data_IF_540524323597
#
_entry.id   IF_540524323597
#
_cell.length_a   1.000
_cell.length_b   1.000
_cell.length_c   1.000
_cell.angle_alpha   90.00
_cell.angle_beta   90.00
_cell.angle_gamma   90.00
#
_symmetry.space_group_name_H-M   'P 1'
#
loop_
_entity.id
_entity.type
_entity.pdbx_description
1 polymer ?
#
# COMPACT_ATOMS: atom_id res chain seq x y z
N UNK A 1 -10.80 -13.33 14.92
CA UNK A 1 -9.91 -11.46 14.70
C UNK A 1 -8.75 -12.06 13.53
N UNK A 2 -8.60 -10.57 12.40
CA UNK A 2 -7.46 -10.46 11.77
C UNK A 2 -6.50 -9.92 12.18
N UNK A 3 -5.35 -10.37 12.17
CA UNK A 3 -4.04 -9.46 12.65
C UNK A 3 -3.95 -8.08 12.37
N UNK A 4 -3.72 -8.03 10.68
CA UNK A 4 -3.86 -6.99 9.87
C UNK A 4 -5.13 -6.98 9.08
N UNK A 5 -5.14 -5.32 8.13
CA UNK A 5 -6.11 -5.57 7.73
C UNK A 5 -7.82 -5.76 7.89
N UNK A 6 -7.87 -5.69 9.70
CA UNK A 6 -9.27 -5.54 9.83
C UNK A 6 -10.00 -4.28 9.89
N UNK A 7 -11.28 -5.33 9.65
CA UNK A 7 -12.70 -4.02 9.21
C UNK A 7 -13.24 -4.18 10.30
N UNK A 8 -13.58 -3.60 11.77
CA UNK A 8 -14.78 -4.01 12.62
C UNK A 8 -14.77 -5.23 13.19
N UNK A 9 -13.98 -5.96 12.76
CA UNK A 9 -13.91 -7.70 12.94
C UNK A 9 -15.28 -8.42 11.93
N UNK A 10 -15.66 -7.86 11.06
CA UNK A 10 -16.72 -8.42 10.28
C UNK A 10 -16.18 -8.96 8.80
N UNK A 11 -16.56 -10.32 8.45
CA UNK A 11 -15.49 -11.08 7.55
C UNK A 11 -16.06 -10.82 5.71
N UNK A 12 -17.76 -10.00 5.71
CA UNK A 12 -17.42 -9.51 4.36
C UNK A 12 -17.17 -7.57 4.75
N UNK A 13 -16.08 -7.65 4.33
CA UNK A 13 -15.82 -6.13 4.41
C UNK A 13 -16.64 -5.29 3.85
N UNK A 14 -16.75 -3.93 4.38
CA UNK A 14 -17.68 -2.86 4.06
C UNK A 14 -17.39 -1.76 3.78
N UNK A 15 -15.72 -1.91 3.69
CA UNK A 15 -14.70 -0.83 4.02
C UNK A 15 -14.13 -0.48 3.82
N UNK A 16 -12.72 0.20 4.12
CA UNK A 16 -11.25 0.11 4.20
C UNK A 16 -10.65 -0.75 5.50
N UNK A 17 -10.08 -1.31 5.48
CA UNK A 17 -9.11 -2.21 6.15
C UNK A 17 -8.00 -1.88 6.93
N UNK A 18 -7.58 -1.51 8.31
CA UNK A 18 -6.76 -0.90 8.80
C UNK A 18 -5.28 -1.31 8.39
N UNK A 19 -4.27 -0.63 8.36
CA UNK A 19 -3.04 -0.82 8.16
C UNK A 19 -2.52 -1.15 9.10
N UNK A 20 -1.18 -2.17 8.84
CA UNK A 20 -0.92 -2.37 7.64
C UNK A 20 -1.22 -3.47 6.78
N UNK A 21 -1.34 -2.82 5.71
CA UNK A 21 -2.44 -3.77 4.68
C UNK A 21 -1.95 -3.09 3.05
N UNK A 22 -1.10 -4.54 2.13
CA UNK A 22 -0.78 -4.47 1.01
C UNK A 22 -1.94 -4.10 0.19
N UNK A 23 -2.47 -3.05 -0.37
CA UNK A 23 -3.21 -2.58 -1.71
C UNK A 23 -3.16 -3.04 -3.25
N UNK A 24 -4.21 -3.70 -3.66
CA UNK A 24 -4.50 -3.30 -4.51
C UNK A 24 -5.58 -2.68 -5.00
N UNK A 25 -5.24 -1.20 -5.95
CA UNK A 25 -6.17 -0.35 -6.43
C UNK A 25 -6.35 -0.32 -7.57
N UNK A 26 -7.86 -0.26 -7.90
CA UNK A 26 -8.14 0.07 -9.08
C UNK A 26 -9.72 0.85 -9.47
N UNK A 27 -9.37 1.75 -10.86
CA UNK A 27 -10.37 2.88 -11.28
C UNK A 27 -10.72 2.44 -12.50
N UNK A 28 -11.97 1.59 -12.54
CA UNK A 28 -12.28 0.83 -14.18
C UNK A 28 -13.32 1.98 -14.99
N UNK A 29 -12.94 1.98 -16.48
CA UNK A 29 -13.44 2.74 -17.08
C UNK A 29 -13.17 4.24 -16.90
N UNK A 30 -12.19 4.58 -16.69
CA UNK A 30 -11.81 5.83 -16.10
C UNK A 30 -11.74 6.49 -18.09
N UNK A 31 -11.64 7.68 -17.75
CA UNK A 31 -11.40 8.49 -19.10
C UNK A 31 -10.36 7.93 -19.89
N UNK A 32 -10.67 8.09 -21.55
CA UNK A 32 -10.48 7.25 -22.40
C UNK A 32 -10.67 5.69 -22.45
N UNK A 33 -11.64 5.12 -21.87
CA UNK A 33 -12.28 3.74 -21.74
C UNK A 33 -10.67 2.64 -20.97
N UNK A 34 -9.50 3.89 -20.14
CA UNK A 34 -8.97 3.08 -19.53
C UNK A 34 -8.96 2.50 -17.98
N UNK A 35 -8.47 1.63 -17.99
CA UNK A 35 -8.80 0.88 -16.42
C UNK A 35 -7.55 1.64 -15.55
N UNK A 36 -7.54 1.80 -14.81
CA UNK A 36 -6.21 2.06 -13.96
C UNK A 36 -5.79 1.55 -13.09
N UNK A 37 -4.92 0.84 -12.44
CA UNK A 37 -4.19 -0.14 -11.61
C UNK A 37 -3.14 0.33 -10.70
N UNK A 38 -2.93 -0.28 -9.62
CA UNK A 38 -1.56 0.01 -8.88
C UNK A 38 -1.88 -0.89 -7.33
N UNK A 39 -0.59 -1.09 -7.33
CA UNK A 39 -0.12 -1.97 -5.72
C UNK A 39 0.04 -0.96 -4.66
N UNK A 40 -0.67 -0.53 -3.66
CA UNK A 40 -0.05 0.37 -2.95
C UNK A 40 0.66 0.34 -1.97
N UNK A 41 1.73 0.61 -1.04
CA UNK A 41 2.16 0.40 0.09
C UNK A 41 2.39 1.61 1.20
N UNK A 42 0.91 2.68 0.66
CA UNK A 42 0.94 3.84 1.59
C UNK A 42 -0.10 3.91 2.52
N UNK A 43 -0.35 1.94 2.79
CA UNK A 43 -0.90 1.43 4.07
C UNK A 43 -0.44 0.53 4.34
N UNK A 44 1.06 0.64 4.24
CA UNK A 44 1.83 -0.43 4.75
C UNK A 44 1.86 -1.34 3.69
N UNK A 45 2.43 -2.82 4.25
CA UNK A 45 2.58 -3.90 3.81
C UNK A 45 1.98 -5.13 4.91
N UNK A 46 1.91 -5.96 4.99
CA UNK A 46 1.72 -7.03 5.03
C UNK A 46 1.65 -8.61 4.73
N UNK A 47 1.62 -8.79 3.12
CA UNK A 47 2.13 -9.70 2.06
C UNK A 47 2.01 -8.95 1.35
N UNK A 48 3.36 -10.24 0.65
CA UNK A 48 3.17 -10.04 -1.15
C UNK A 48 2.29 -10.05 -1.89
N UNK A 49 2.45 -9.47 -3.19
CA UNK A 49 1.32 -9.37 -4.16
C UNK A 49 1.00 -9.20 -5.55
N UNK A 50 0.49 -9.69 -6.33
CA UNK A 50 1.07 -9.82 -7.77
C UNK A 50 -0.57 -9.19 -8.41
N UNK A 51 -0.63 -8.06 -8.84
CA UNK A 51 -1.51 -7.59 -9.15
C UNK A 51 -1.67 -7.56 -10.83
N UNK A 52 -1.80 -8.32 -11.64
CA UNK A 52 -1.62 -8.41 -13.20
C UNK A 52 -2.67 -8.89 -14.24
N UNK A 53 -3.28 -7.88 -14.87
CA UNK A 53 -3.90 -8.53 -15.74
C UNK A 53 -3.93 -10.22 -16.09
N UNK A 54 -5.85 -11.04 -16.80
CA UNK A 54 -5.54 -12.15 -17.12
C UNK A 54 -5.32 -11.94 -18.74
N UNK A 55 -5.36 -10.94 -19.37
CA UNK A 55 -4.95 -10.95 -20.43
C UNK A 55 -3.94 -9.95 -21.02
N UNK A 56 -2.92 -9.85 -22.24
CA UNK A 56 -2.00 -9.27 -22.43
C UNK A 56 -2.23 -8.03 -22.84
N UNK A 57 -3.19 -7.46 -21.97
CA UNK A 57 -3.60 -6.23 -22.92
C UNK A 57 -2.79 -4.65 -21.69
N UNK A 58 -2.29 -5.34 -20.64
CA UNK A 58 -1.29 -4.28 -19.66
C UNK A 58 -0.57 -4.84 -18.86
N UNK A 59 0.50 -4.16 -18.09
CA UNK A 59 1.54 -4.76 -17.40
C UNK A 59 0.96 -5.04 -16.48
N UNK A 60 2.04 -6.37 -16.12
CA UNK A 60 1.71 -7.12 -14.61
C UNK A 60 2.65 -5.78 -13.49
N UNK A 61 2.03 -5.62 -12.54
CA UNK A 61 2.21 -5.20 -11.43
C UNK A 61 2.61 -6.30 -10.23
N UNK A 62 4.14 -5.88 -9.52
CA UNK A 62 4.13 -6.91 -8.44
C UNK A 62 5.19 -6.37 -7.15
N UNK A 63 4.63 -6.35 -6.28
CA UNK A 63 5.19 -6.24 -5.00
C UNK A 63 5.46 -7.67 -4.16
N UNK A 64 6.67 -8.35 -4.33
CA UNK A 64 7.22 -9.26 -3.34
C UNK A 64 8.25 -9.53 -2.73
N UNK A 65 9.02 -8.34 -2.40
CA UNK A 65 10.05 -8.18 -1.35
C UNK A 65 9.62 -8.45 -0.34
N UNK A 66 10.58 -9.07 0.64
CA UNK A 66 10.39 -9.34 2.09
C UNK A 66 10.88 -8.13 2.82
N UNK A 67 9.59 -7.08 2.63
CA UNK A 67 9.61 -5.91 3.58
C UNK A 67 9.21 -5.97 5.10
N UNK A 68 8.36 -7.44 5.26
CA UNK A 68 8.33 -7.27 6.72
C UNK A 68 9.35 -7.43 7.62
N UNK A 69 9.93 -8.93 6.85
CA UNK A 69 11.50 -9.09 7.27
C UNK A 69 12.52 -8.31 7.70
N UNK A 70 12.22 -6.69 5.99
CA UNK A 70 13.60 -6.01 6.57
C UNK A 70 12.89 -5.11 6.82
N UNK A 71 11.97 -4.90 7.27
CA UNK A 71 10.79 -3.36 7.78
C UNK A 71 12.02 -2.57 8.79
N UNK A 72 11.94 -1.28 9.09
CA UNK A 72 12.27 -0.62 9.53
C UNK A 72 11.78 -0.77 11.15
N UNK A 73 12.70 -0.68 11.96
CA UNK A 73 12.91 -0.89 13.38
C UNK A 73 11.40 0.16 14.24
N UNK A 74 11.16 1.43 13.72
CA UNK A 74 9.87 2.49 13.77
C UNK A 74 9.04 2.60 13.02
N UNK A 75 8.82 1.46 11.91
CA UNK A 75 8.16 0.91 11.15
C UNK A 75 6.95 -0.54 11.47
N UNK A 76 8.23 -1.28 12.30
CA UNK A 76 7.27 -2.51 12.36
C UNK A 76 5.90 -2.75 13.40
N UNK A 77 5.48 -3.72 12.88
CA UNK A 77 4.17 -4.12 14.29
C UNK A 77 3.87 -5.14 13.55
N UNK A 78 3.26 -6.21 14.50
CA UNK A 78 2.69 -7.68 14.64
C UNK A 78 1.94 -7.75 13.17
N UNK A 79 2.72 -8.55 12.36
CA UNK A 79 1.98 -9.18 10.99
C UNK A 79 2.14 -8.19 9.63
N UNK A 80 2.88 -7.22 9.88
CA UNK A 80 3.18 -6.12 8.96
C UNK A 80 4.53 -4.84 9.04
N UNK A 81 4.59 -4.29 8.32
CA UNK A 81 5.59 -3.07 8.00
C UNK A 81 4.23 -1.78 7.49
N UNK A 82 3.99 -0.76 8.84
CA UNK A 82 3.17 0.24 8.61
C UNK A 82 4.22 0.90 7.55
N UNK A 83 3.42 2.33 6.77
CA UNK A 83 4.25 3.52 6.09
C UNK A 83 4.56 4.25 7.19
N UNK A 84 5.27 5.26 6.94
CA UNK A 84 5.46 6.17 7.84
C UNK A 84 4.34 7.35 8.12
N UNK A 85 3.34 7.51 7.11
CA UNK A 85 2.03 8.24 7.09
C UNK A 85 1.24 7.95 8.61
N UNK A 86 0.67 6.04 8.74
CA UNK A 86 0.83 5.68 9.48
C UNK A 86 1.16 5.82 10.89
N UNK A 87 2.43 5.74 11.04
CA UNK A 87 2.92 6.13 12.22
C UNK A 87 3.21 7.64 12.77
N UNK A 88 3.63 8.12 11.56
CA UNK A 88 4.13 9.95 12.08
C UNK A 88 2.62 10.52 11.96
N UNK A 89 1.97 10.67 11.08
CA UNK A 89 0.48 11.68 10.86
C UNK A 89 1.20 12.70 10.72
N UNK A 90 2.00 13.02 9.74
CA UNK A 90 2.79 14.32 9.59
C UNK A 90 2.47 14.80 7.69
N UNK A 91 2.40 15.99 7.53
CA UNK A 91 2.10 16.24 6.24
C UNK A 91 3.35 15.67 5.20
N UNK A 92 4.66 16.00 5.85
CA UNK A 92 5.31 15.53 5.15
C UNK A 92 5.55 14.06 4.19
N UNK A 93 4.89 13.25 5.26
CA UNK A 93 4.58 11.61 5.01
C UNK A 93 3.14 11.03 4.26
N UNK A 94 2.44 12.02 4.93
CA UNK A 94 0.76 11.85 4.41
C UNK A 94 0.62 12.59 2.75
N UNK A 95 1.08 14.08 2.74
CA UNK A 95 0.75 14.32 1.71
C UNK A 95 -0.59 15.48 2.02
N UNK A 96 -0.69 15.54 3.53
CA UNK A 96 -2.00 15.79 3.74
C UNK A 96 -2.87 17.30 2.43
N UNK A 97 -1.61 18.45 3.02
CA UNK A 97 -1.68 19.74 2.21
C UNK A 97 -1.62 19.39 0.56
N UNK A 98 -2.07 18.07 -0.14
CA UNK A 98 -2.51 17.97 -1.66
C UNK A 98 -1.04 17.60 -2.36
N UNK A 99 -1.30 16.75 -3.62
CA UNK A 99 -0.69 16.55 -4.42
C UNK A 99 0.71 17.26 -4.58
N UNK A 100 1.87 17.00 -4.63
CA UNK A 100 3.08 17.78 -5.05
C UNK A 100 3.51 18.62 -3.61
N UNK A 101 2.66 18.24 -2.72
CA UNK A 101 3.30 19.37 -1.15
C UNK A 101 4.51 18.42 -0.26
N UNK A 102 4.46 17.37 -0.87
CA UNK A 102 5.11 16.36 -0.12
C UNK A 102 6.42 15.70 -1.24
N UNK A 103 7.13 15.22 -0.75
CA UNK A 103 8.29 14.45 -1.45
C UNK A 103 8.73 13.28 -0.85
N UNK A 104 10.02 12.38 -2.24
CA UNK A 104 10.12 11.38 -1.46
C UNK A 104 11.07 11.51 0.14
N UNK A 105 10.90 9.93 1.07
CA UNK A 105 11.78 10.15 2.56
C UNK A 105 12.31 9.16 2.69
N UNK A 106 13.15 9.20 3.54
CA UNK A 106 14.18 7.49 3.63
C UNK A 106 13.15 6.45 3.39
N UNK A 107 12.25 6.72 4.48
CA UNK A 107 11.19 5.57 4.89
C UNK A 107 10.41 5.24 3.47
N UNK A 108 9.26 6.24 2.76
CA UNK A 108 9.10 5.75 1.42
C UNK A 108 10.07 5.30 0.27
N UNK A 109 10.88 5.53 0.46
CA UNK A 109 11.50 5.01 -0.67
C UNK A 109 12.54 3.35 -0.22
N UNK A 110 12.58 3.16 0.97
CA UNK A 110 12.09 2.21 1.57
C UNK A 110 11.62 0.85 0.95
N UNK A 111 10.13 1.11 0.83
CA UNK A 111 9.41 0.34 0.09
C UNK A 111 9.40 0.66 -1.59
N UNK A 112 9.67 1.81 -2.12
CA UNK A 112 9.97 2.01 -3.36
C UNK A 112 11.07 1.44 -4.09
N UNK A 113 12.24 1.16 -3.29
CA UNK A 113 13.01 0.45 -3.89
C UNK A 113 13.01 -1.10 -3.69
N UNK A 114 11.82 -1.54 -2.94
CA UNK A 114 11.79 -3.12 -3.16
C UNK A 114 10.71 -3.57 -3.76
N UNK A 115 9.69 -2.59 -4.05
CA UNK A 115 8.22 -2.33 -5.03
C UNK A 115 8.77 -1.36 -5.83
N UNK A 116 9.05 -1.65 -6.82
CA UNK A 116 9.73 -0.53 -8.11
C UNK A 116 8.51 -0.05 -8.72
#
# INVERSE_FOLDING_TARGET
QCQTGVLHGLLQCQGYGKAPNTLAEFALNQPNNLDFVDISNVDGFNIPMDFSPTTAVCKSLRCAANIVGECPAELQTPGGCNNPCTVYKTNQYCCTDGPGTCGPTPLSKFFKDRCP
#
